data_IF_602781094402
#
_entry.id   IF_602781094402
#
_cell.length_a   1.000
_cell.length_b   1.000
_cell.length_c   1.000
_cell.angle_alpha   90.00
_cell.angle_beta   90.00
_cell.angle_gamma   90.00
#
_symmetry.space_group_name_H-M   'P 1'
#
loop_
_entity.id
_entity.type
_entity.pdbx_description
1 polymer ?
#
# COMPACT_ATOMS: atom_id res chain seq x y z
N UNK A 1 19.34 -9.44 -8.95
CA UNK A 1 19.75 -7.92 -8.52
C UNK A 1 18.50 -7.23 -8.85
N UNK A 2 18.32 -6.01 -7.76
CA UNK A 2 17.52 -5.21 -7.99
C UNK A 2 17.81 -4.17 -9.15
N UNK A 3 16.63 -3.71 -9.70
CA UNK A 3 17.50 -2.19 -10.50
C UNK A 3 17.08 -1.07 -9.63
N UNK A 4 17.30 0.27 -9.89
CA UNK A 4 17.32 1.43 -9.13
C UNK A 4 15.77 1.88 -8.31
N UNK A 5 14.80 1.65 -9.44
CA UNK A 5 13.47 2.27 -8.86
C UNK A 5 13.21 1.14 -8.45
N UNK A 6 13.47 -0.24 -8.01
CA UNK A 6 12.96 -0.90 -7.28
C UNK A 6 13.62 -1.50 -5.84
N UNK A 7 14.50 -0.79 -5.68
CA UNK A 7 15.30 -0.29 -4.87
C UNK A 7 15.03 0.75 -3.62
N UNK A 8 14.51 2.38 -5.00
CA UNK A 8 13.82 3.42 -4.45
C UNK A 8 12.49 2.89 -3.43
N UNK A 9 11.82 1.87 -4.02
CA UNK A 9 10.34 1.62 -3.70
C UNK A 9 10.42 0.70 -2.31
N UNK A 10 11.15 -0.25 -2.28
CA UNK A 10 11.63 -1.06 -1.35
C UNK A 10 12.40 0.11 0.02
N UNK A 11 13.08 0.67 -0.11
CA UNK A 11 13.63 1.35 0.98
C UNK A 11 12.52 2.51 1.47
N UNK A 12 11.73 3.07 0.14
CA UNK A 12 10.76 3.75 1.02
C UNK A 12 10.19 3.17 1.63
N UNK A 13 9.53 2.47 1.32
CA UNK A 13 8.38 1.51 1.99
C UNK A 13 9.25 0.79 3.60
N UNK A 14 10.60 0.09 4.10
CA UNK A 14 10.79 0.02 5.15
C UNK A 14 11.39 1.36 5.94
N UNK A 15 11.67 2.76 5.21
CA UNK A 15 11.73 4.15 6.08
C UNK A 15 10.84 4.40 6.60
N UNK A 16 9.31 4.70 5.53
CA UNK A 16 8.26 4.76 6.22
C UNK A 16 7.36 3.84 7.28
N UNK A 17 7.81 2.32 7.14
CA UNK A 17 7.52 1.52 8.00
C UNK A 17 8.21 1.80 9.82
N UNK A 18 9.83 1.68 9.58
CA UNK A 18 10.76 1.96 10.56
C UNK A 18 9.91 3.43 11.72
N UNK A 19 9.58 4.22 10.50
CA UNK A 19 9.39 5.98 11.45
C UNK A 19 7.87 5.49 12.34
N UNK A 20 6.96 4.57 11.22
CA UNK A 20 5.12 4.66 11.50
C UNK A 20 4.98 3.74 12.78
N UNK A 21 5.66 2.54 12.87
CA UNK A 21 4.94 1.22 13.14
C UNK A 21 6.29 0.76 14.48
N UNK A 22 5.43 0.42 15.36
CA UNK A 22 6.33 -0.38 16.34
C UNK A 22 6.37 -1.78 16.20
N UNK A 23 6.35 -2.45 14.93
CA UNK A 23 6.80 -3.46 14.74
C UNK A 23 7.48 -3.62 13.01
N UNK A 24 8.22 -4.48 12.95
CA UNK A 24 8.97 -5.19 11.77
C UNK A 24 8.55 -4.64 10.04
N UNK A 25 8.97 -3.75 9.66
CA UNK A 25 8.64 -3.45 8.12
C UNK A 25 8.30 -4.61 7.66
N UNK A 26 9.48 -5.55 7.60
CA UNK A 26 9.28 -6.67 6.46
C UNK A 26 7.81 -7.89 6.89
N UNK A 27 8.11 -8.05 8.25
CA UNK A 27 7.01 -8.86 9.00
C UNK A 27 5.62 -8.23 8.55
N UNK A 28 5.17 -7.00 8.70
CA UNK A 28 3.93 -6.36 7.95
C UNK A 28 4.35 -6.57 6.72
N UNK A 29 4.91 -6.23 6.01
CA UNK A 29 4.85 -6.87 4.44
C UNK A 29 4.25 -7.91 4.00
N UNK A 30 5.07 -9.29 4.80
CA UNK A 30 4.93 -10.35 4.37
C UNK A 30 3.61 -11.06 5.05
N UNK A 31 3.33 -10.60 5.96
CA UNK A 31 2.18 -11.05 6.82
C UNK A 31 0.69 -10.30 6.40
N UNK A 32 0.60 -8.81 6.33
CA UNK A 32 -0.40 -7.85 6.69
C UNK A 32 -0.70 -7.45 4.76
N UNK A 33 0.71 -7.14 4.89
CA UNK A 33 1.05 -6.21 2.89
C UNK A 33 0.25 -4.77 3.64
N UNK A 34 -0.08 -3.89 2.28
CA UNK A 34 -0.08 -2.68 2.49
C UNK A 34 -0.94 -2.21 1.03
N UNK A 35 -2.31 -1.36 1.60
CA UNK A 35 -2.86 -0.85 0.32
C UNK A 35 -2.17 -0.28 -0.67
N UNK A 36 -2.20 -0.60 -1.96
CA UNK A 36 -1.72 0.29 -3.41
C UNK A 36 -1.85 1.47 -3.23
N UNK A 37 -3.04 1.84 -2.91
CA UNK A 37 -3.89 3.23 -3.62
C UNK A 37 -3.04 4.76 -2.47
N UNK A 38 -2.18 4.67 -1.45
CA UNK A 38 -1.32 5.86 -1.19
C UNK A 38 -0.17 5.68 -1.77
N UNK A 39 0.21 4.52 -2.86
CA UNK A 39 1.22 4.62 -3.83
C UNK A 39 0.79 5.30 -5.24
N UNK A 40 -0.32 4.76 -5.40
CA UNK A 40 -1.27 5.57 -6.95
C UNK A 40 -1.12 6.91 -6.50
N UNK A 41 -1.64 7.67 -5.98
CA UNK A 41 -1.51 9.58 -5.80
C UNK A 41 -0.02 9.75 -5.67
N UNK A 42 0.84 8.91 -5.16
CA UNK A 42 2.62 9.57 -5.32
C UNK A 42 2.89 10.17 -6.55
N UNK A 43 4.14 10.98 -6.52
CA UNK A 43 4.33 11.92 -7.63
C UNK A 43 5.13 10.56 -8.36
N UNK A 44 5.35 9.45 -7.60
CA UNK A 44 5.65 7.94 -8.50
C UNK A 44 4.92 6.83 -9.28
N UNK A 45 3.54 7.46 -9.69
CA UNK A 45 2.34 7.21 -10.18
C UNK A 45 2.66 6.45 -11.68
N UNK A 46 3.84 6.79 -12.03
CA UNK A 46 4.33 6.53 -13.50
C UNK A 46 5.41 5.28 -13.56
N UNK A 47 5.92 4.79 -12.25
CA UNK A 47 6.50 3.46 -12.39
C UNK A 47 6.04 2.31 -11.39
N UNK A 48 5.13 2.80 -10.61
CA UNK A 48 4.98 1.86 -9.20
C UNK A 48 4.22 0.31 -10.43
N UNK A 49 3.46 0.49 -10.88
CA UNK A 49 3.01 -0.67 -11.98
C UNK A 49 4.11 -1.28 -12.43
N UNK A 50 5.33 -0.58 -13.15
CA UNK A 50 6.59 -1.71 -14.16
C UNK A 50 7.32 -2.09 -12.39
N UNK A 51 7.74 -1.24 -11.43
CA UNK A 51 8.11 -2.07 -10.21
C UNK A 51 7.40 -3.00 -10.10
N UNK A 52 5.94 -3.15 -9.56
CA UNK A 52 6.01 -4.12 -9.18
C UNK A 52 5.37 -5.43 -9.90
N UNK A 53 5.69 -5.31 -10.97
CA UNK A 53 5.39 -6.15 -11.90
C UNK A 53 7.01 -6.61 -12.11
N UNK A 54 7.97 -5.94 -12.14
CA UNK A 54 9.18 -6.43 -12.33
C UNK A 54 9.33 -7.42 -11.17
N UNK A 55 8.67 -6.38 -9.90
CA UNK A 55 9.53 -7.39 -8.57
C UNK A 55 8.44 -8.27 -8.34
N UNK A 56 7.86 -9.11 -8.80
CA UNK A 56 6.63 -9.85 -9.06
C UNK A 56 7.23 -11.24 -10.55
N UNK A 57 7.82 -10.43 -11.32
CA UNK A 57 8.38 -11.29 -12.47
C UNK A 57 9.63 -12.33 -11.41
N UNK A 58 10.71 -11.29 -10.62
CA UNK A 58 11.43 -11.64 -9.99
C UNK A 58 11.09 -13.08 -8.67
N UNK A 59 9.75 -12.96 -7.78
CA UNK A 59 9.49 -13.13 -7.11
C UNK A 59 9.44 -12.86 -5.69
N UNK A 60 9.74 -11.48 -5.72
CA UNK A 60 9.94 -10.85 -4.41
C UNK A 60 8.93 -9.93 -3.97
N UNK A 61 7.74 -9.31 -4.68
CA UNK A 61 6.83 -8.86 -4.15
C UNK A 61 5.46 -9.56 -5.25
N UNK A 62 3.98 -9.61 -4.40
CA UNK A 62 2.99 -9.73 -5.02
C UNK A 62 1.98 -8.83 -4.83
N UNK A 63 0.96 -8.78 -5.69
CA UNK A 63 -0.49 -7.93 -5.43
C UNK A 63 -1.52 -8.99 -5.49
N UNK A 64 -2.52 -8.32 -4.40
CA UNK A 64 -3.53 -9.16 -3.98
C UNK A 64 -5.07 -8.45 -3.68
N UNK A 65 -5.96 -8.77 -4.60
CA UNK A 65 -7.42 -8.07 -4.23
C UNK A 65 -7.93 -8.86 -2.90
N UNK A 66 -8.35 -7.45 -2.54
CA UNK A 66 -9.28 -8.01 -0.88
C UNK A 66 -10.56 -7.01 -0.67
N UNK A 67 -11.57 -8.18 -0.42
CA UNK A 67 -13.01 -7.14 -0.15
C UNK A 67 -12.67 -6.42 1.30
N UNK A 68 -12.98 -5.29 1.13
CA UNK A 68 -13.14 -4.61 2.05
C UNK A 68 -14.40 -3.77 2.80
N UNK A 69 -14.84 -3.69 4.10
CA UNK A 69 -15.48 -2.83 4.38
C UNK A 69 -15.60 -1.81 4.76
N UNK A 70 -15.55 -0.57 3.99
CA UNK A 70 -15.36 1.08 4.66
C UNK A 70 -16.59 1.83 5.05
N UNK A 71 -16.20 2.44 6.29
CA UNK A 71 -16.88 3.59 6.26
C UNK A 71 -16.65 5.06 5.14
N UNK A 72 -17.79 5.05 4.21
CA UNK A 72 -17.54 6.56 4.06
C UNK A 72 -18.54 7.58 4.40
N UNK A 73 -18.06 8.92 4.60
CA UNK A 73 -18.73 10.00 4.56
C UNK A 73 -19.61 10.16 3.38
N UNK A 74 -20.71 10.27 3.27
CA UNK A 74 -21.82 10.63 2.27
C UNK A 74 -21.65 11.98 2.43
N UNK A 75 -20.93 12.27 1.21
CA UNK A 75 -19.55 13.90 1.17
C UNK A 75 -20.44 15.11 1.50
N UNK A 76 -19.79 16.07 2.30
CA UNK A 76 -19.50 17.43 2.17
C UNK A 76 -19.08 18.19 0.63
N UNK A 77 -20.13 17.68 -0.19
CA UNK A 77 -20.03 17.76 -1.19
C UNK A 77 -20.34 19.55 -1.71
N UNK A 78 -20.37 20.17 -0.82
CA UNK A 78 -20.28 21.72 -0.30
C UNK A 78 -19.65 22.82 -0.46
N UNK A 79 -18.84 23.77 -0.29
CA UNK A 79 -17.84 24.15 0.05
C UNK A 79 -17.99 24.81 0.97
N UNK A 80 -19.11 24.51 2.11
CA UNK A 80 -19.34 25.20 3.05
C UNK A 80 -19.01 23.95 4.40
N UNK A 81 -18.54 24.25 5.73
CA UNK A 81 -18.28 23.57 6.57
C UNK A 81 -19.52 22.82 7.24
N UNK A 82 -20.14 21.77 7.05
CA UNK A 82 -21.29 21.22 6.86
C UNK A 82 -20.99 20.36 8.48
N UNK A 83 -22.02 20.43 9.71
CA UNK A 83 -22.03 19.14 10.64
C UNK A 83 -21.91 17.97 10.00
N UNK A 84 -21.30 16.71 10.52
CA UNK A 84 -21.51 15.37 10.20
C UNK A 84 -22.74 14.96 10.57
N UNK A 85 -23.54 14.77 9.11
CA UNK A 85 -24.77 14.06 9.34
C UNK A 85 -24.54 12.62 9.00
N UNK A 86 -24.58 12.11 10.24
CA UNK A 86 -24.10 10.48 10.43
C UNK A 86 -25.36 10.01 9.86
N UNK A 87 -26.54 10.57 9.47
CA UNK A 87 -27.57 9.70 8.53
C UNK A 87 -27.11 9.84 6.67
N UNK A 88 -25.78 10.40 6.63
CA UNK A 88 -25.59 10.80 5.36
C UNK A 88 -24.09 9.29 5.27
N UNK A 89 -23.88 8.92 6.48
CA UNK A 89 -22.59 8.23 6.67
C UNK A 89 -22.94 6.39 6.46
N UNK A 90 -21.88 5.45 5.95
CA UNK A 90 -22.62 4.36 5.55
C UNK A 90 -21.04 3.61 5.67
N UNK A 91 -22.03 2.10 5.13
CA UNK A 91 -20.57 1.05 4.75
C UNK A 91 -20.98 0.80 3.22
N UNK A 92 -19.14 0.61 2.98
CA UNK A 92 -19.34 0.01 1.46
C UNK A 92 -18.44 -0.92 1.24
N UNK A 93 -18.81 -1.85 0.49
CA UNK A 93 -17.94 -2.95 0.59
C UNK A 93 -16.79 -2.65 -0.97
N UNK A 94 -15.83 -2.61 -0.85
CA UNK A 94 -14.77 -2.10 -1.75
C UNK A 94 -13.46 -2.90 -1.76
N UNK A 95 -12.92 -3.54 -3.65
CA UNK A 95 -12.06 -3.99 -3.53
C UNK A 95 -10.84 -3.70 -3.77
N UNK A 96 -10.38 -4.25 -2.72
CA UNK A 96 -8.75 -3.02 -2.86
C UNK A 96 -7.26 -3.59 -2.91
N UNK A 97 -6.72 -3.37 -3.54
CA UNK A 97 -5.26 -3.99 -3.76
C UNK A 97 -4.41 -3.84 -2.67
N UNK A 98 -3.69 -4.77 -2.30
CA UNK A 98 -2.97 -5.30 -1.33
C UNK A 98 -1.05 -5.39 -2.23
N UNK A 99 -0.31 -4.54 -1.61
CA UNK A 99 0.88 -5.38 -1.63
C UNK A 99 1.98 -6.19 -0.76
N UNK A 100 1.96 -6.72 -1.33
CA UNK A 100 3.04 -8.18 0.02
C UNK A 100 4.71 -8.55 -0.61
N UNK A 101 5.59 -8.30 0.39
CA UNK A 101 6.74 -8.91 0.16
C UNK A 101 6.64 -10.01 0.40
N UNK A 102 7.66 -10.39 -0.14
CA UNK A 102 8.30 -11.96 0.07
C UNK A 102 8.92 -12.54 0.77
N UNK A 103 9.37 -13.84 1.78
CA UNK A 103 10.51 -13.94 3.01
C UNK A 103 12.05 -14.07 1.70
N UNK A 104 11.84 -14.15 0.51
CA UNK A 104 13.03 -14.14 -0.48
C UNK A 104 13.37 -12.74 -0.58
N UNK A 105 12.66 -11.92 -0.57
CA UNK A 105 12.91 -10.41 -0.65
C UNK A 105 13.71 -9.85 0.57
N UNK A 106 13.13 -10.48 1.90
CA UNK A 106 13.62 -10.35 3.05
C UNK A 106 15.24 -10.52 3.32
N UNK A 107 15.50 -11.84 2.94
CA UNK A 107 16.86 -12.81 2.80
C UNK A 107 17.32 -11.86 1.75
N UNK A 108 17.20 -11.27 0.80
CA UNK A 108 18.03 -10.56 0.41
C UNK A 108 18.55 -9.09 0.65
N UNK A 109 17.73 -8.93 1.72
CA UNK A 109 18.38 -7.65 2.14
C UNK A 109 19.11 -7.46 3.38
N UNK A 110 18.77 -9.01 3.99
CA UNK A 110 19.93 -9.18 5.20
C UNK A 110 20.91 -10.21 4.85
N UNK A 111 21.25 -10.04 3.51
CA UNK A 111 22.92 -10.56 2.60
C UNK A 111 23.61 -9.76 2.87
#
# INVERSE_FOLDING_TARGET
MLNESEKEFIELVLTAGDKALEQDTFELMIEEGVPAEPFINSTWDYTLGEVMDSLAEKGLAYTESQEETIHYNGGLRGKEIEPIKWENTGFKTVDRQYIYFTEKLEELYQE
#
